data_IF_844808331892
#
_entry.id   IF_844808331892
#
_cell.length_a   1.000
_cell.length_b   1.000
_cell.length_c   1.000
_cell.angle_alpha   90.00
_cell.angle_beta   90.00
_cell.angle_gamma   90.00
#
_symmetry.space_group_name_H-M   'P 1'
#
loop_
_entity.id
_entity.type
_entity.pdbx_description
1 polymer ?
#
# COMPACT_ATOMS: atom_id res chain seq x y z
N UNK A 1 17.00 7.69 -19.02
CA UNK A 1 16.62 6.75 -19.81
C UNK A 1 15.20 6.10 -19.33
N UNK A 2 14.03 5.44 -19.67
CA UNK A 2 12.67 5.12 -18.99
C UNK A 2 12.97 3.93 -18.19
N UNK A 3 11.70 3.76 -17.22
CA UNK A 3 12.26 2.56 -16.42
C UNK A 3 10.58 1.84 -16.33
N UNK A 4 10.29 0.89 -16.38
CA UNK A 4 9.18 -0.39 -15.88
C UNK A 4 8.77 0.11 -14.85
N UNK A 5 7.85 0.46 -14.00
CA UNK A 5 7.27 0.07 -12.85
C UNK A 5 5.77 -0.90 -12.67
N UNK A 6 6.09 -1.81 -12.00
CA UNK A 6 4.97 -3.14 -12.07
C UNK A 6 4.35 -3.02 -10.65
N UNK A 7 3.17 -2.61 -10.69
CA UNK A 7 2.59 -2.99 -9.32
C UNK A 7 1.64 -4.54 -9.23
N UNK A 8 2.12 -5.44 -8.34
CA UNK A 8 1.48 -7.04 -8.30
C UNK A 8 0.42 -6.63 -6.98
N UNK A 9 -0.73 -6.67 -7.75
CA UNK A 9 -1.71 -7.15 -6.32
C UNK A 9 -2.16 -8.30 -6.12
N UNK A 10 -2.84 -8.43 -5.11
CA UNK A 10 -3.76 -9.66 -5.51
C UNK A 10 -5.25 -9.61 -6.54
N UNK A 11 -4.99 -8.55 -6.60
CA UNK A 11 -6.55 -8.88 -7.81
C UNK A 11 -5.92 -8.08 -9.31
N UNK A 12 -5.29 -7.53 -9.29
CA UNK A 12 -4.43 -6.97 -10.05
C UNK A 12 -2.93 -6.65 -10.72
N UNK A 13 -2.86 -6.81 -11.72
CA UNK A 13 -1.00 -6.78 -11.84
C UNK A 13 -1.25 -5.40 -12.90
N UNK A 14 -0.40 -4.32 -12.38
CA UNK A 14 0.01 -3.17 -13.34
C UNK A 14 0.97 -2.73 -13.64
N UNK A 15 1.40 -2.51 -15.17
CA UNK A 15 2.46 -2.03 -15.50
C UNK A 15 2.89 -1.26 -16.23
N UNK A 16 3.70 -0.27 -15.89
CA UNK A 16 3.93 0.72 -16.72
C UNK A 16 5.39 1.51 -17.14
N UNK A 17 5.58 1.87 -18.37
CA UNK A 17 6.92 2.73 -18.81
C UNK A 17 6.64 4.19 -18.26
N UNK A 18 7.67 4.49 -17.38
CA UNK A 18 7.85 5.96 -16.81
C UNK A 18 9.21 6.62 -17.14
N UNK A 19 9.02 7.95 -17.57
CA UNK A 19 9.59 8.60 -18.33
C UNK A 19 10.89 9.02 -17.04
N UNK A 20 12.47 9.62 -17.26
CA UNK A 20 13.11 10.26 -15.65
C UNK A 20 12.11 11.49 -15.37
N UNK A 21 11.55 11.98 -16.19
CA UNK A 21 10.64 13.05 -15.36
C UNK A 21 9.27 12.55 -14.47
N UNK A 22 9.04 11.84 -14.42
CA UNK A 22 8.06 10.42 -13.90
C UNK A 22 6.54 10.41 -14.61
N UNK A 23 6.82 11.27 -15.97
CA UNK A 23 5.60 10.96 -16.94
C UNK A 23 5.50 9.35 -17.49
N UNK A 24 4.13 8.84 -16.77
CA UNK A 24 3.42 7.68 -17.74
C UNK A 24 3.64 8.02 -19.21
N UNK A 25 4.41 6.57 -19.87
CA UNK A 25 4.42 6.49 -21.41
C UNK A 25 3.52 5.54 -22.08
N UNK A 26 3.27 4.72 -21.69
CA UNK A 26 2.39 3.59 -21.60
C UNK A 26 2.03 2.62 -20.48
N UNK A 27 0.73 2.06 -20.71
CA UNK A 27 0.46 1.28 -19.32
C UNK A 27 -0.48 0.10 -19.88
N UNK A 28 -0.34 -1.26 -18.82
CA UNK A 28 -0.78 -1.92 -19.32
C UNK A 28 -1.55 -2.39 -17.66
N UNK A 29 -2.83 -3.54 -17.82
CA UNK A 29 -3.62 -4.02 -16.83
C UNK A 29 -4.01 -5.18 -17.11
N UNK A 30 -3.50 -6.44 -16.18
CA UNK A 30 -3.88 -7.44 -16.19
C UNK A 30 -4.55 -8.31 -14.97
N UNK A 31 -5.90 -8.74 -14.40
CA UNK A 31 -6.13 -9.36 -13.24
C UNK A 31 -5.22 -10.66 -13.15
N UNK A 32 -5.03 -10.60 -11.64
CA UNK A 32 -4.02 -11.31 -11.09
C UNK A 32 -5.11 -12.52 -10.93
N UNK A 33 -4.80 -14.01 -11.51
CA UNK A 33 -5.05 -14.79 -11.26
C UNK A 33 -4.42 -15.62 -10.00
N UNK A 34 -5.52 -16.74 -9.29
CA UNK A 34 -4.62 -17.65 -8.55
C UNK A 34 -4.04 -18.59 -9.33
N UNK A 35 -2.72 -18.90 -9.89
CA UNK A 35 -2.26 -20.35 -10.62
C UNK A 35 -1.01 -20.55 -9.95
N UNK A 36 -0.14 -21.53 -10.48
CA UNK A 36 0.69 -21.88 -10.02
C UNK A 36 1.85 -20.98 -10.08
N UNK A 37 3.02 -20.63 -9.42
CA UNK A 37 4.08 -20.02 -9.66
C UNK A 37 4.44 -19.56 -10.54
N UNK A 38 5.01 -20.56 -11.74
CA UNK A 38 5.63 -20.73 -12.77
C UNK A 38 4.71 -19.72 -14.35
N UNK A 39 2.99 -20.06 -14.08
CA UNK A 39 2.30 -19.55 -14.75
C UNK A 39 2.09 -18.08 -13.80
N UNK A 40 2.50 -17.76 -12.83
CA UNK A 40 2.27 -15.69 -12.65
C UNK A 40 3.78 -15.45 -12.80
N UNK A 41 4.80 -15.75 -13.06
CA UNK A 41 5.84 -15.51 -13.86
C UNK A 41 5.79 -15.13 -15.25
N UNK A 42 5.32 -16.26 -15.45
CA UNK A 42 5.02 -15.79 -16.62
C UNK A 42 3.88 -14.60 -17.61
N UNK A 43 2.92 -14.55 -16.62
CA UNK A 43 1.99 -13.83 -17.13
C UNK A 43 2.94 -12.16 -16.50
N UNK A 44 3.46 -11.95 -15.36
CA UNK A 44 4.41 -10.91 -15.03
C UNK A 44 5.51 -10.30 -16.23
N UNK A 45 6.11 -11.68 -16.82
CA UNK A 45 7.08 -11.34 -17.88
C UNK A 45 6.35 -11.19 -19.18
N UNK A 46 5.16 -11.45 -19.36
CA UNK A 46 4.50 -11.10 -20.51
C UNK A 46 3.86 -9.40 -20.23
N UNK A 47 3.54 -9.25 -19.52
CA UNK A 47 3.56 -7.74 -18.83
C UNK A 47 4.31 -6.96 -19.30
N UNK A 48 5.11 -6.71 -18.63
CA UNK A 48 6.71 -6.32 -18.88
C UNK A 48 7.27 -5.92 -20.45
N UNK A 49 6.78 -7.19 -21.27
CA UNK A 49 7.84 -7.70 -22.05
C UNK A 49 6.22 -6.24 -23.18
N UNK A 50 4.94 -6.82 -22.83
CA UNK A 50 3.36 -5.73 -23.74
C UNK A 50 3.82 -4.44 -23.27
N UNK A 51 4.19 -3.65 -22.00
CA UNK A 51 4.55 -2.64 -21.93
C UNK A 51 5.41 -1.64 -22.09
N UNK A 52 6.80 -2.53 -22.56
CA UNK A 52 8.05 -2.09 -23.13
C UNK A 52 8.33 -1.99 -24.16
N UNK A 53 6.58 -2.35 -25.02
CA UNK A 53 6.57 -2.69 -26.41
C UNK A 53 7.21 -0.99 -27.29
N UNK A 54 8.33 -0.45 -28.07
CA UNK A 54 8.52 0.13 -28.76
C UNK A 54 8.72 1.62 -27.68
N UNK A 55 9.51 0.89 -26.59
CA UNK A 55 10.81 1.65 -25.69
C UNK A 55 11.61 1.18 -25.29
N UNK A 56 12.47 2.18 -25.28
CA UNK A 56 13.89 2.04 -24.40
C UNK A 56 13.82 2.27 -23.36
N UNK A 57 13.75 0.76 -22.42
CA UNK A 57 14.22 0.59 -20.91
C UNK A 57 15.86 0.49 -20.41
N UNK A 58 15.75 1.01 -18.86
CA UNK A 58 17.09 0.18 -18.51
C UNK A 58 16.72 -0.56 -17.35
N UNK A 59 15.63 -1.09 -16.97
CA UNK A 59 14.88 -2.19 -15.99
C UNK A 59 14.14 -2.08 -15.23
N UNK A 60 13.24 -3.02 -14.99
CA UNK A 60 11.96 -3.09 -14.38
C UNK A 60 12.13 -2.99 -12.73
N UNK A 61 10.90 -2.46 -12.10
CA UNK A 61 10.84 -2.56 -10.70
C UNK A 61 9.77 -2.93 -10.44
N UNK A 62 9.35 -4.06 -9.73
CA UNK A 62 8.35 -4.57 -8.89
C UNK A 62 7.95 -4.21 -7.80
N UNK A 63 6.79 -3.55 -7.43
CA UNK A 63 5.96 -3.18 -6.40
C UNK A 63 4.84 -4.72 -6.10
N UNK A 64 5.49 -5.17 -4.56
CA UNK A 64 4.99 -6.05 -4.43
C UNK A 64 4.43 -5.95 -2.46
N UNK A 65 2.79 -6.77 -2.48
CA UNK A 65 2.90 -6.23 -1.02
C UNK A 65 3.48 -7.00 -0.20
N UNK A 66 3.65 -6.67 1.41
CA UNK A 66 4.43 -7.74 2.27
C UNK A 66 6.09 -7.55 2.45
N UNK A 67 6.14 -8.51 2.88
CA UNK A 67 7.15 -8.52 3.41
C UNK A 67 8.58 -8.55 2.66
N UNK A 68 9.95 -7.71 2.32
CA UNK A 68 10.53 -7.76 1.07
C UNK A 68 12.19 -7.88 1.43
N UNK A 69 13.09 -8.37 0.82
CA UNK A 69 14.22 -8.41 0.92
C UNK A 69 14.61 -7.83 -0.24
N UNK A 70 14.81 -6.32 -0.21
CA UNK A 70 14.53 -5.75 -1.52
C UNK A 70 16.14 -5.72 -1.74
N UNK A 71 17.57 -5.96 -1.08
CA UNK A 71 18.51 -6.31 -1.09
C UNK A 71 19.29 -7.45 -1.69
N UNK A 72 18.04 -8.76 -1.61
CA UNK A 72 18.63 -9.70 -2.24
C UNK A 72 17.14 -10.16 -3.78
N UNK A 73 16.28 -9.35 -3.90
CA UNK A 73 14.81 -8.82 -4.81
C UNK A 73 14.06 -10.39 -4.62
N UNK A 74 14.02 -10.48 -3.00
CA UNK A 74 13.31 -11.45 -2.64
C UNK A 74 12.40 -11.51 -1.74
N UNK A 75 10.99 -11.71 -2.01
CA UNK A 75 9.67 -11.45 -1.23
C UNK A 75 9.92 -12.56 -0.35
N UNK A 76 9.75 -12.51 0.67
CA UNK A 76 9.95 -13.71 2.23
C UNK A 76 8.28 -14.03 2.73
N UNK A 77 7.06 -12.65 2.50
CA UNK A 77 5.79 -13.01 3.02
C UNK A 77 5.41 -12.10 2.24
N UNK A 78 4.12 -12.70 1.33
CA UNK A 78 2.77 -12.04 0.40
C UNK A 78 1.96 -12.12 0.54
N UNK A 79 1.10 -11.64 1.40
CA UNK A 79 -0.30 -11.87 1.80
C UNK A 79 -1.05 -11.77 0.52
N UNK A 80 -1.90 -12.78 0.37
CA UNK A 80 -2.37 -13.48 -1.12
C UNK A 80 -1.98 -13.17 -2.38
N UNK A 81 0.13 -13.28 -2.32
CA UNK A 81 0.62 -13.56 -3.64
C UNK A 81 1.94 -14.77 -2.94
N UNK A 82 1.18 -16.15 -2.57
CA UNK A 82 2.15 -16.64 -1.76
C UNK A 82 2.95 -17.17 -3.20
N UNK A 83 2.39 -17.64 -3.82
CA UNK A 83 3.30 -18.20 -5.47
C UNK A 83 4.63 -17.50 -5.39
N UNK A 84 4.75 -16.33 -5.47
CA UNK A 84 5.81 -15.52 -5.53
C UNK A 84 7.18 -16.17 -4.22
N UNK A 85 6.75 -16.23 -3.03
CA UNK A 85 7.20 -16.32 -1.89
C UNK A 85 8.72 -16.82 -1.86
N UNK A 86 9.63 -16.77 -1.86
CA UNK A 86 10.88 -17.34 -1.60
C UNK A 86 11.46 -17.41 -2.98
N UNK A 87 10.62 -16.32 -3.83
CA UNK A 87 11.73 -16.88 -5.08
C UNK A 87 12.34 -16.08 -5.31
N UNK A 88 13.66 -15.36 -5.85
CA UNK A 88 14.79 -15.03 -6.53
C UNK A 88 14.12 -13.88 -8.00
N UNK A 89 13.06 -12.83 -7.95
CA UNK A 89 12.25 -12.45 -8.92
C UNK A 89 13.45 -11.93 -9.89
N UNK A 90 14.64 -11.76 -9.17
CA UNK A 90 15.64 -10.74 -10.26
C UNK A 90 16.06 -11.41 -11.57
N UNK A 91 16.37 -12.48 -11.22
CA UNK A 91 16.95 -13.99 -11.69
C UNK A 91 15.74 -14.56 -12.72
N UNK A 92 14.45 -14.67 -11.83
CA UNK A 92 13.60 -15.74 -12.97
C UNK A 92 12.42 -14.64 -13.93
N UNK A 93 12.42 -13.55 -13.61
CA UNK A 93 11.95 -12.36 -14.34
C UNK A 93 12.68 -11.86 -15.67
N UNK A 94 14.08 -11.72 -14.66
CA UNK A 94 15.47 -11.26 -15.63
C UNK A 94 15.72 -12.51 -17.21
N UNK A 95 16.01 -13.49 -16.65
CA UNK A 95 15.92 -14.42 -17.72
C UNK A 95 14.49 -14.41 -18.68
N UNK A 96 13.46 -14.32 -18.27
CA UNK A 96 12.34 -14.13 -19.12
C UNK A 96 12.13 -12.84 -19.85
N UNK A 97 12.70 -11.96 -19.26
CA UNK A 97 12.55 -10.00 -20.31
C UNK A 97 14.16 -9.59 -20.98
N UNK A 98 14.99 -10.48 -20.71
CA UNK A 98 16.13 -9.71 -20.72
C UNK A 98 16.23 -8.35 -20.08
N UNK A 99 15.84 -7.85 -18.76
CA UNK A 99 15.74 -6.85 -17.87
C UNK A 99 16.84 -7.00 -16.56
N UNK A 100 17.36 -5.81 -17.12
CA UNK A 100 17.58 -6.32 -14.78
C UNK A 100 16.23 -5.79 -14.00
N UNK A 101 16.13 -6.85 -13.35
CA UNK A 101 14.65 -6.49 -12.08
C UNK A 101 15.13 -6.29 -11.02
N UNK A 102 14.41 -5.21 -10.25
CA UNK A 102 14.44 -5.02 -8.83
C UNK A 102 13.04 -5.27 -8.41
N UNK A 103 13.20 -5.71 -6.74
CA UNK A 103 11.95 -5.41 -6.29
C UNK A 103 11.78 -4.74 -4.92
N UNK A 104 10.56 -4.01 -4.78
CA UNK A 104 10.46 -3.59 -3.61
C UNK A 104 8.97 -3.82 -2.72
N UNK A 105 8.82 -3.53 -1.55
CA UNK A 105 7.53 -3.33 -1.20
C UNK A 105 6.86 -2.40 -1.87
N UNK A 106 5.12 -2.33 -1.69
CA UNK A 106 4.27 -1.64 -2.69
C UNK A 106 4.60 -0.32 -2.34
N UNK A 107 4.08 -0.14 -0.38
CA UNK A 107 4.07 1.18 0.01
C UNK A 107 5.42 2.04 -0.25
N UNK A 108 6.93 1.27 0.32
CA UNK A 108 8.49 1.71 -0.20
C UNK A 108 8.24 1.89 -1.65
N UNK A 109 7.69 1.82 -2.50
CA UNK A 109 8.00 2.05 -3.88
C UNK A 109 7.02 3.21 -4.08
N UNK A 110 5.75 3.52 -3.01
CA UNK A 110 4.48 4.61 -3.96
C UNK A 110 5.27 5.43 -2.96
N UNK A 111 6.17 5.52 -1.95
CA UNK A 111 6.52 6.61 -0.84
C UNK A 111 7.81 7.07 -1.72
N UNK A 112 8.82 6.46 -2.54
CA UNK A 112 9.68 6.71 -3.69
C UNK A 112 9.23 7.30 -4.69
N UNK A 113 8.33 7.42 -5.13
CA UNK A 113 7.28 8.21 -6.31
C UNK A 113 7.20 9.03 -5.57
N UNK A 114 6.25 9.26 -4.51
CA UNK A 114 6.14 11.01 -3.81
C UNK A 114 7.70 11.56 -3.71
N UNK A 115 7.93 11.08 -3.13
CA UNK A 115 9.26 11.39 -2.89
C UNK A 115 10.03 12.24 -4.21
N UNK A 116 10.32 11.42 -5.50
CA UNK A 116 10.50 11.66 -6.51
C UNK A 116 10.00 12.75 -7.73
N UNK A 117 8.40 12.24 -7.67
CA UNK A 117 7.41 13.14 -8.60
C UNK A 117 6.72 14.14 -7.95
N UNK A 118 6.01 14.07 -6.53
CA UNK A 118 5.01 13.99 -6.10
C UNK A 118 4.83 15.27 -4.84
N UNK A 119 4.61 15.35 -3.49
CA UNK A 119 4.80 16.12 -2.74
C UNK A 119 6.18 16.19 -2.20
N UNK A 120 6.96 14.75 -1.96
CA UNK A 120 8.24 14.74 -1.40
C UNK A 120 9.46 15.63 -2.28
N UNK A 121 9.21 15.83 -3.00
CA UNK A 121 9.78 16.47 -4.21
C UNK A 121 10.70 18.04 -3.60
N UNK A 122 11.79 17.81 -3.74
CA UNK A 122 12.44 19.43 -3.29
C UNK A 122 12.65 18.87 -1.91
N UNK A 123 12.25 17.91 -0.63
CA UNK A 123 12.79 17.55 0.18
C UNK A 123 13.85 16.50 0.44
N UNK A 124 14.44 16.16 1.51
CA UNK A 124 15.05 15.34 2.53
C UNK A 124 14.71 14.29 3.45
N UNK A 125 13.58 14.95 3.89
CA UNK A 125 13.13 14.06 4.73
C UNK A 125 11.78 13.92 4.34
N UNK A 126 10.55 12.59 4.07
CA UNK A 126 9.29 12.39 3.78
C UNK A 126 9.02 10.95 4.70
N UNK A 127 8.06 11.42 5.56
CA UNK A 127 7.00 9.58 6.05
C UNK A 127 5.92 9.68 4.86
N UNK A 128 5.47 9.13 4.02
CA UNK A 128 4.49 8.61 3.31
C UNK A 128 3.62 7.87 3.80
N UNK A 129 2.34 8.05 3.86
CA UNK A 129 1.56 7.13 4.59
C UNK A 129 0.41 7.32 3.28
N UNK A 130 0.00 5.42 2.88
CA UNK A 130 -0.91 5.25 2.38
C UNK A 130 -2.03 4.77 3.13
N UNK A 131 -3.17 4.91 2.74
CA UNK A 131 -4.60 4.89 3.18
C UNK A 131 -5.23 4.17 2.62
N UNK A 132 -6.06 2.75 2.72
CA UNK A 132 -6.54 1.83 1.72
C UNK A 132 -7.09 0.79 2.48
N UNK A 133 -7.49 -0.08 2.19
CA UNK A 133 -7.97 -1.84 2.77
C UNK A 133 -6.79 -1.72 4.03
N UNK A 134 -5.86 -1.45 3.76
CA UNK A 134 -5.01 -1.33 5.21
C UNK A 134 -4.25 -0.51 5.62
N UNK A 135 -3.13 0.24 6.32
CA UNK A 135 -2.20 1.39 6.25
C UNK A 135 -1.06 0.87 6.02
N UNK A 136 0.06 1.28 4.80
CA UNK A 136 1.26 1.17 4.70
C UNK A 136 1.93 2.48 4.71
N UNK A 137 3.00 2.29 4.73
CA UNK A 137 4.15 3.28 5.00
C UNK A 137 5.40 3.52 4.34
N UNK A 138 6.26 4.47 4.04
CA UNK A 138 6.97 4.31 3.97
C UNK A 138 8.19 5.67 3.99
N UNK A 139 9.49 5.98 4.19
CA UNK A 139 9.92 6.82 5.22
C UNK A 139 11.24 6.83 4.21
N UNK A 140 11.64 8.23 3.87
CA UNK A 140 12.72 8.69 3.09
C UNK A 140 13.75 9.56 4.45
N UNK A 141 15.14 9.56 4.73
CA UNK A 141 15.53 10.17 5.32
C UNK A 141 17.08 10.58 4.59
N UNK A 142 17.19 11.65 4.70
CA UNK A 142 19.06 12.02 4.09
C UNK A 142 18.62 11.87 2.16
N UNK A 143 17.57 11.65 1.96
CA UNK A 143 16.88 11.61 0.49
C UNK A 143 17.68 10.14 -0.18
N UNK A 144 17.09 8.90 1.09
CA UNK A 144 17.04 7.23 0.93
C UNK A 144 16.15 6.93 1.62
N UNK A 145 15.76 5.88 1.16
CA UNK A 145 14.40 5.33 1.52
C UNK A 145 15.21 4.19 2.48
N UNK A 146 14.47 3.87 4.09
CA UNK A 146 15.09 3.44 5.03
C UNK A 146 14.16 1.84 4.74
N UNK A 147 14.89 1.24 4.67
CA UNK A 147 15.07 -0.36 4.19
C UNK A 147 14.84 -1.17 5.67
N UNK A 148 16.10 -0.24 6.69
CA UNK A 148 16.23 -0.68 7.90
C UNK A 148 16.95 -2.07 7.45
N UNK A 149 17.64 -3.32 8.30
CA UNK A 149 18.60 -4.16 8.10
C UNK A 149 18.03 -5.42 7.39
N UNK A 150 16.55 -5.82 7.40
CA UNK A 150 16.38 -7.09 6.72
C UNK A 150 15.08 -6.77 6.06
N UNK A 151 14.91 -5.33 5.72
CA UNK A 151 13.88 -4.64 4.63
C UNK A 151 12.65 -4.36 5.29
N UNK A 152 12.30 -4.43 6.12
CA UNK A 152 10.88 -4.25 7.28
C UNK A 152 10.92 -3.02 8.17
N UNK A 153 11.88 -1.61 7.37
CA UNK A 153 11.48 -0.22 8.23
C UNK A 153 9.85 0.41 7.33
N UNK A 154 9.69 1.10 7.75
CA UNK A 154 8.48 1.25 7.53
C UNK A 154 7.50 1.05 7.71
N UNK A 155 6.98 0.13 8.52
CA UNK A 155 5.53 -0.64 8.51
C UNK A 155 4.73 0.39 9.72
N UNK A 156 4.89 1.35 9.20
CA UNK A 156 4.39 2.56 9.91
C UNK A 156 2.49 1.96 10.37
N UNK A 157 1.64 1.62 9.61
CA UNK A 157 1.12 1.16 10.27
C UNK A 157 0.38 -0.22 11.03
N UNK A 158 1.65 -0.97 11.42
CA UNK A 158 2.07 -1.45 12.24
C UNK A 158 2.75 -0.98 14.12
N UNK A 159 2.56 0.31 13.95
CA UNK A 159 2.77 0.82 14.91
C UNK A 159 1.54 0.79 16.34
N UNK A 160 1.71 0.34 17.26
CA UNK A 160 0.81 0.09 18.31
C UNK A 160 0.63 1.26 19.09
N UNK A 161 -0.96 1.96 18.71
CA UNK A 161 -1.06 3.05 19.47
C UNK A 161 -2.10 3.12 20.78
N UNK A 162 -3.16 1.80 21.15
CA UNK A 162 -3.64 1.56 22.08
C UNK A 162 -3.07 -0.12 22.15
N UNK A 163 -2.48 -0.73 22.94
CA UNK A 163 -2.20 -1.89 23.28
C UNK A 163 -3.70 -2.67 23.87
N UNK A 164 -4.67 -2.09 24.10
CA UNK A 164 -6.04 -2.41 24.34
C UNK A 164 -7.44 -2.44 23.46
N UNK A 165 -6.44 -2.18 22.48
CA UNK A 165 -7.71 -1.87 21.16
C UNK A 165 -7.82 -3.48 20.43
N UNK A 166 -8.60 -3.01 19.21
CA UNK A 166 -8.57 -4.45 18.74
C UNK A 166 -7.29 -4.88 17.67
N UNK A 167 -7.59 -6.03 17.52
CA UNK A 167 -6.33 -7.39 16.75
C UNK A 167 -6.52 -6.97 15.63
N UNK A 168 -4.80 -6.72 15.61
CA UNK A 168 -4.43 -6.23 13.82
C UNK A 168 -4.30 -7.70 13.13
N UNK A 169 -4.13 -7.81 11.83
CA UNK A 169 -3.83 -8.60 10.52
C UNK A 169 -2.56 -8.81 10.97
N UNK A 170 -1.75 -8.46 11.40
CA UNK A 170 -0.11 -8.92 12.00
C UNK A 170 -0.02 -9.52 13.32
N UNK A 171 -1.30 -9.76 13.76
CA UNK A 171 -1.41 -10.50 15.62
C UNK A 171 -1.31 -9.56 16.57
N UNK A 172 -0.70 -8.63 16.22
CA UNK A 172 -0.52 -7.50 17.53
C UNK A 172 -2.00 -6.90 17.93
N UNK A 173 -2.31 -5.98 19.21
CA UNK A 173 -3.46 -5.67 19.25
C UNK A 173 -3.04 -3.66 19.10
N UNK A 174 -4.21 -3.48 18.41
CA UNK A 174 -4.31 -1.26 18.57
C UNK A 174 -3.41 -0.72 17.91
N UNK A 175 -2.88 -1.65 16.72
CA UNK A 175 -1.57 -1.18 15.36
C UNK A 175 -2.36 0.07 14.94
N UNK A 176 -1.94 0.77 14.11
CA UNK A 176 -2.96 2.11 13.81
C UNK A 176 -3.47 1.61 12.48
N UNK A 177 -3.42 0.66 11.46
CA UNK A 177 -3.73 0.13 10.81
C UNK A 177 -5.63 -0.88 11.35
N UNK A 178 -5.22 -1.44 12.22
CA UNK A 178 -6.20 -1.74 13.01
C UNK A 178 -7.66 -0.70 13.81
N UNK A 179 -6.83 1.01 13.79
CA UNK A 179 -7.34 1.90 14.48
C UNK A 179 -7.94 2.73 13.23
N UNK A 180 -7.49 2.81 11.97
CA UNK A 180 -7.78 4.22 10.88
C UNK A 180 -7.60 3.36 9.21
N UNK A 181 -7.68 2.16 8.87
CA UNK A 181 -7.67 1.99 7.70
C UNK A 181 -9.12 1.82 7.61
N UNK A 182 -9.18 1.34 6.08
CA UNK A 182 -10.80 1.73 5.17
C UNK A 182 -11.67 0.27 5.87
N UNK A 183 -10.68 -0.94 6.15
CA UNK A 183 -11.32 -2.07 7.21
C UNK A 183 -11.53 -2.01 8.62
N UNK A 184 -10.84 -0.47 8.95
CA UNK A 184 -11.45 -0.19 10.40
C UNK A 184 -12.33 0.54 10.64
N UNK A 185 -12.38 1.07 9.32
CA UNK A 185 -13.49 2.21 9.48
C UNK A 185 -14.96 1.52 9.35
N UNK A 186 -15.09 0.50 8.51
CA UNK A 186 -16.01 -0.64 8.13
C UNK A 186 -16.16 -1.33 9.38
N UNK A 187 -15.35 -1.88 10.22
CA UNK A 187 -15.41 -2.41 11.52
C UNK A 187 -16.42 -1.78 12.49
N UNK A 188 -15.51 -0.74 12.66
CA UNK A 188 -15.92 -0.10 13.52
C UNK A 188 -17.88 0.77 13.42
N UNK A 189 -17.72 0.58 12.35
CA UNK A 189 -19.48 1.03 11.64
C UNK A 189 -20.17 -0.04 12.22
N UNK A 190 -20.18 -0.95 11.80
CA UNK A 190 -21.04 -2.23 12.24
C UNK A 190 -21.17 -2.44 13.69
N UNK A 191 -20.43 -1.87 14.52
CA UNK A 191 -20.12 -2.04 15.94
C UNK A 191 -21.37 -0.95 16.21
N UNK A 192 -20.95 0.28 15.46
CA UNK A 192 -22.07 1.80 16.05
C UNK A 192 -23.17 1.26 15.36
N UNK A 193 -23.34 0.56 14.48
CA UNK A 193 -24.95 0.13 13.73
C UNK A 193 -25.06 -0.88 14.80
N UNK A 194 -25.12 -1.55 15.48
CA UNK A 194 -25.41 -2.79 16.69
C UNK A 194 -25.38 -2.12 17.61
N UNK A 195 -24.53 -0.76 18.03
CA UNK A 195 -25.39 0.18 19.28
C UNK A 195 -26.50 0.95 18.75
N UNK A 196 -26.74 1.58 17.35
CA UNK A 196 -27.62 2.73 17.17
C UNK A 196 -28.20 2.12 16.23
N UNK A 197 -29.42 1.07 15.91
CA UNK A 197 -29.68 0.09 14.95
C UNK A 197 -30.83 1.02 14.30
N UNK A 198 -31.26 2.28 14.79
CA UNK A 198 -32.39 3.02 14.40
C UNK A 198 -31.00 4.06 13.32
N UNK A 199 -30.21 4.22 13.11
CA UNK A 199 -29.27 5.00 12.65
C UNK A 199 -29.07 4.54 11.22
N UNK A 200 -29.14 6.02 10.15
CA UNK A 200 -28.79 5.08 8.64
C UNK A 200 -27.52 3.85 8.85
N UNK A 201 -26.87 4.10 9.30
CA UNK A 201 -25.85 3.28 9.36
C UNK A 201 -26.08 1.54 9.75
N UNK A 202 -27.16 1.58 10.69
CA UNK A 202 -28.00 0.30 11.55
C UNK A 202 -28.91 -0.08 10.51
N UNK A 203 -29.77 0.80 10.05
CA UNK A 203 -30.72 0.31 8.81
C UNK A 203 -29.58 -0.05 8.01
N UNK A 204 -28.76 0.24 7.05
CA UNK A 204 -28.13 -0.12 6.24
C UNK A 204 -27.35 -1.81 6.48
N UNK A 205 -27.00 -2.11 7.99
CA UNK A 205 -26.55 -3.22 8.48
C UNK A 205 -27.40 -4.30 8.12
N UNK A 206 -28.69 -3.98 8.52
CA UNK A 206 -29.61 -4.96 8.07
C UNK A 206 -30.00 -5.34 6.63
N UNK A 207 -29.41 -4.49 5.69
CA UNK A 207 -29.43 -5.17 4.14
C UNK A 207 -28.45 -5.43 3.96
N UNK A 208 -27.27 -5.31 4.42
CA UNK A 208 -25.76 -5.98 4.11
C UNK A 208 -24.66 -5.41 4.80
N UNK A 209 -23.91 -6.17 4.85
CA UNK A 209 -22.97 -5.80 5.51
C UNK A 209 -21.75 -4.61 5.35
N UNK A 210 -22.40 -3.86 5.81
CA UNK A 210 -21.70 -2.08 6.03
C UNK A 210 -20.23 -1.90 5.91
N UNK A 211 -19.10 -1.32 4.73
CA UNK A 211 -18.25 -1.18 4.49
C UNK A 211 -17.96 0.56 4.91
N UNK A 212 -16.26 0.97 4.86
CA UNK A 212 -15.62 2.46 4.87
C UNK A 212 -16.25 3.04 3.78
N UNK A 213 -16.30 2.64 2.81
CA UNK A 213 -17.36 3.69 1.40
C UNK A 213 -18.60 3.81 1.82
N UNK A 214 -19.16 3.14 2.80
CA UNK A 214 -20.73 3.63 3.08
C UNK A 214 -20.43 4.64 4.12
N UNK A 215 -19.73 4.55 4.77
CA UNK A 215 -19.71 5.78 6.47
C UNK A 215 -19.02 6.47 4.97
N UNK A 216 -18.24 6.98 5.04
CA UNK A 216 -17.62 7.72 3.56
C UNK A 216 -19.13 8.65 3.19
N UNK A 217 -19.66 8.06 2.51
CA UNK A 217 -21.18 8.14 1.59
C UNK A 217 -22.57 8.93 2.46
N UNK A 218 -22.26 8.25 4.00
CA UNK A 218 -23.70 8.78 4.81
C UNK A 218 -23.09 10.31 5.10
N UNK A 219 -21.89 10.18 5.94
CA UNK A 219 -21.58 10.96 6.42
C UNK A 219 -21.16 12.80 5.70
N UNK A 220 -21.45 12.42 4.17
CA UNK A 220 -21.16 13.06 3.11
C UNK A 220 -22.71 13.78 3.13
N UNK A 221 -23.56 13.15 3.46
CA UNK A 221 -25.21 12.98 3.05
C UNK A 221 -25.18 13.91 4.54
N UNK A 222 -24.56 13.69 5.86
CA UNK A 222 -24.71 14.71 6.90
C UNK A 222 -25.17 13.52 7.95
N UNK A 223 -25.27 12.23 7.91
CA UNK A 223 -25.53 11.36 9.22
C UNK A 223 -24.07 11.67 10.26
N UNK A 224 -24.64 12.15 11.01
CA UNK A 224 -23.97 12.70 12.89
C UNK A 224 -23.30 11.56 12.88
N UNK A 225 -23.52 9.99 12.82
CA UNK A 225 -23.41 8.44 13.66
C UNK A 225 -22.41 8.24 12.69
N UNK A 226 -22.39 8.58 11.22
CA UNK A 226 -21.00 7.96 10.26
C UNK A 226 -19.88 9.38 10.44
N UNK A 227 -20.20 10.32 10.45
CA UNK A 227 -19.40 12.08 10.57
C UNK A 227 -18.47 11.03 12.28
N UNK A 228 -19.39 10.78 13.27
CA UNK A 228 -18.60 10.23 14.21
C UNK A 228 -17.42 9.29 14.16
N UNK A 229 -17.90 7.82 13.37
CA UNK A 229 -16.65 7.01 12.95
C UNK A 229 -15.95 7.44 12.51
N UNK A 230 -15.69 8.72 11.22
CA UNK A 230 -14.70 8.85 10.58
C UNK A 230 -13.80 9.74 11.43
N UNK A 231 -14.78 10.96 12.35
CA UNK A 231 -13.48 11.85 13.46
C UNK A 231 -13.20 11.09 14.44
N UNK A 232 -13.33 9.76 15.08
CA UNK A 232 -12.65 8.85 15.56
C UNK A 232 -11.29 8.10 15.10
N UNK A 233 -11.60 7.59 14.07
CA UNK A 233 -10.22 7.43 12.85
C UNK A 233 -9.25 8.01 12.53
N UNK A 234 -10.43 9.70 12.26
CA UNK A 234 -9.28 10.78 11.76
C UNK A 234 -8.06 11.23 13.49
N UNK A 235 -8.82 11.03 14.85
CA UNK A 235 -8.18 11.04 16.17
C UNK A 235 -7.14 9.97 15.82
N UNK A 236 -7.45 8.90 15.39
CA UNK A 236 -5.93 7.62 15.79
C UNK A 236 -5.30 8.30 14.57
N UNK A 237 -5.72 8.32 13.49
CA UNK A 237 -4.15 8.53 12.35
C UNK A 237 -3.37 10.21 13.18
N UNK A 238 -4.28 10.82 13.47
CA UNK A 238 -3.55 12.01 13.72
C UNK A 238 -2.41 11.52 14.95
N UNK A 239 -2.84 10.54 16.29
CA UNK A 239 -2.10 10.38 17.24
C UNK A 239 -0.74 9.45 15.94
N UNK A 240 -1.00 8.69 15.02
CA UNK A 240 0.19 8.21 14.82
C UNK A 240 0.57 9.27 14.37
N UNK A 241 0.41 10.27 12.94
CA UNK A 241 0.89 10.91 12.53
C UNK A 241 1.82 11.81 13.60
N UNK A 242 1.44 11.94 14.73
CA UNK A 242 2.42 13.04 15.89
C UNK A 242 3.53 12.21 16.32
N UNK A 243 3.26 10.72 16.24
CA UNK A 243 4.29 10.23 16.86
C UNK A 243 5.74 10.20 15.50
N UNK A 244 4.98 10.00 14.79
CA UNK A 244 6.13 9.87 13.73
C UNK A 244 6.89 11.46 13.02
N UNK A 245 6.36 12.57 13.12
CA UNK A 245 6.57 13.30 13.44
C UNK A 245 8.01 13.75 14.45
N UNK A 246 7.63 13.11 15.90
CA UNK A 246 8.54 13.23 16.91
C UNK A 246 9.57 12.41 16.82
N UNK A 247 9.28 11.22 15.76
CA UNK A 247 10.50 10.14 15.17
C UNK A 247 11.31 10.08 14.88
N UNK A 248 11.19 10.73 13.11
CA UNK A 248 11.78 11.06 11.88
C UNK A 248 11.86 12.60 11.82
N UNK A 249 11.52 13.63 12.36
CA UNK A 249 11.15 14.97 12.58
C UNK A 249 11.16 15.32 10.84
N UNK A 250 10.24 15.06 9.85
CA UNK A 250 9.95 15.12 8.25
C UNK A 250 9.70 16.67 8.11
N UNK A 251 9.86 16.62 6.99
CA UNK A 251 9.60 18.24 6.07
C UNK A 251 8.49 18.07 5.67
N UNK A 252 7.57 16.78 4.99
CA UNK A 252 6.31 16.29 4.54
C UNK A 252 5.88 14.94 5.03
N UNK A 253 4.57 15.14 5.35
CA UNK A 253 3.85 13.71 5.53
C UNK A 253 2.85 13.60 4.34
N UNK A 254 3.35 13.13 2.81
CA UNK A 254 2.11 12.80 2.09
C UNK A 254 1.22 11.65 2.72
N UNK A 255 -0.54 11.63 2.15
CA UNK A 255 -1.25 10.99 2.81
C UNK A 255 -1.83 10.41 1.27
N UNK A 256 -1.45 9.57 0.93
CA UNK A 256 -2.33 8.92 -0.58
C UNK A 256 -2.88 8.04 -0.15
N UNK A 257 -3.47 7.40 -0.99
CA UNK A 257 -4.65 5.96 -1.10
C UNK A 257 -6.08 6.41 -1.53
N UNK A 258 -6.82 5.48 -1.40
CA UNK A 258 -8.23 5.70 -2.11
C UNK A 258 -8.44 4.53 -1.72
#
# INVERSE_FOLDING_TARGET
MNAIGVDIGGTKIAAAVVSPEGKILNEVRYPTQAVPPDRLLGTIARVITEVKDGFEVGGACLAVPGFVLSAENKVILAPNLHEIENIRLDEELGARTGLSVTVENDANAAAWGEFQFGAGRDVDHQVFITLGTGVGGGVITHGVLLRGAQGAAGELGHVTLDPTGPRCSCGNHGCLEALASGTAIGRRAREVANEKPRSALGQLAIERQVLGEDVTRLAQEGDEVSISVLEETGRWLGIGLAGFVNIFNPEVIPVGGG
#
